data_IF_510357830064
#
_entry.id   IF_510357830064
#
_cell.length_a   1.000
_cell.length_b   1.000
_cell.length_c   1.000
_cell.angle_alpha   90.00
_cell.angle_beta   90.00
_cell.angle_gamma   90.00
#
_symmetry.space_group_name_H-M   'P 1'
#
loop_
_entity.id
_entity.type
_entity.pdbx_description
1 polymer ?
#
# COMPACT_ATOMS: atom_id res chain seq x y z
N UNK A 1 16.45 48.84 19.45
CA UNK A 1 16.61 48.69 18.35
C UNK A 1 16.53 47.22 17.50
N UNK A 2 15.64 46.86 16.84
CA UNK A 2 14.83 45.95 16.80
C UNK A 2 15.54 45.35 15.36
N UNK A 3 16.36 44.50 15.12
CA UNK A 3 16.40 44.05 13.87
C UNK A 3 15.53 43.65 13.19
N UNK A 4 15.07 44.27 12.12
CA UNK A 4 14.45 43.72 11.09
C UNK A 4 15.04 42.33 10.41
N UNK A 5 14.53 41.16 10.71
CA UNK A 5 14.54 40.04 10.33
C UNK A 5 14.41 40.24 8.47
N UNK A 6 15.18 40.05 7.50
CA UNK A 6 15.11 39.73 6.05
C UNK A 6 14.02 38.54 5.62
N UNK A 7 13.19 38.94 5.06
CA UNK A 7 12.35 37.62 4.30
C UNK A 7 13.64 36.55 4.01
N UNK A 8 13.24 35.59 4.27
CA UNK A 8 14.28 34.98 3.35
C UNK A 8 13.94 34.32 2.23
N UNK A 9 14.82 34.17 0.98
CA UNK A 9 14.50 33.29 -0.11
C UNK A 9 14.23 32.52 -0.17
N UNK A 10 12.83 32.13 -0.85
CA UNK A 10 11.80 31.12 -1.03
C UNK A 10 12.78 30.06 -1.62
N UNK A 11 13.81 30.29 -2.20
CA UNK A 11 14.18 29.35 -2.89
C UNK A 11 15.29 28.70 -1.60
N UNK A 12 16.11 29.46 -0.75
CA UNK A 12 16.48 29.26 0.06
C UNK A 12 15.96 28.48 1.04
N UNK A 13 14.52 29.33 1.47
CA UNK A 13 13.92 28.24 2.53
C UNK A 13 13.58 26.59 1.92
N UNK A 14 12.94 26.49 0.64
CA UNK A 14 13.26 25.41 0.05
C UNK A 14 14.09 24.31 0.40
N UNK A 15 15.78 25.02 0.19
CA UNK A 15 16.67 23.97 -0.01
C UNK A 15 17.20 23.78 1.95
N UNK A 16 16.58 24.66 2.67
CA UNK A 16 17.00 24.37 4.06
C UNK A 16 15.85 23.19 4.22
N UNK A 17 14.80 23.26 4.00
CA UNK A 17 13.34 22.12 4.63
C UNK A 17 14.08 20.83 3.97
N UNK A 18 14.66 21.10 2.62
CA UNK A 18 15.11 19.43 2.09
C UNK A 18 16.70 18.78 3.13
N UNK A 19 17.28 19.56 3.40
CA UNK A 19 18.49 19.58 4.02
C UNK A 19 17.59 18.89 5.77
N UNK A 20 17.22 19.68 6.08
CA UNK A 20 16.40 19.37 7.46
C UNK A 20 15.70 17.92 7.16
N UNK A 21 15.13 17.62 6.20
CA UNK A 21 14.20 16.62 5.58
C UNK A 21 15.39 15.16 5.53
N UNK A 22 16.52 15.20 5.08
CA UNK A 22 17.25 14.41 4.53
C UNK A 22 18.14 14.16 5.72
N UNK A 23 18.23 15.11 7.06
CA UNK A 23 19.14 14.86 8.09
C UNK A 23 18.14 14.18 9.39
N UNK A 24 16.75 14.54 9.00
CA UNK A 24 15.69 13.45 10.48
C UNK A 24 15.68 12.23 9.25
N UNK A 25 15.72 12.10 7.90
CA UNK A 25 15.92 10.65 7.36
C UNK A 25 17.33 9.81 8.10
N UNK A 26 18.24 10.33 8.00
CA UNK A 26 19.60 9.76 8.31
C UNK A 26 19.69 9.02 9.65
N UNK A 27 19.06 10.23 10.32
CA UNK A 27 18.58 9.73 12.26
C UNK A 27 17.32 8.76 12.73
N UNK A 28 16.83 8.33 11.07
CA UNK A 28 16.06 7.40 12.01
C UNK A 28 16.31 5.84 11.07
N UNK A 29 15.82 5.02 11.98
CA UNK A 29 15.61 3.35 11.36
C UNK A 29 14.94 3.20 10.30
N UNK A 30 15.00 1.97 9.72
CA UNK A 30 14.16 1.53 8.26
C UNK A 30 12.87 1.25 8.72
N UNK A 31 12.65 0.69 9.62
CA UNK A 31 11.52 0.99 10.37
C UNK A 31 10.44 1.99 10.72
N UNK A 32 11.45 2.42 11.42
CA UNK A 32 10.72 4.11 11.73
C UNK A 32 10.30 5.23 10.51
N UNK A 33 11.47 4.91 9.60
CA UNK A 33 11.11 5.74 8.04
C UNK A 33 9.34 4.97 7.32
N UNK A 34 9.83 3.60 7.69
CA UNK A 34 8.14 3.01 7.25
C UNK A 34 6.88 3.30 7.72
N UNK A 35 7.28 3.78 9.08
CA UNK A 35 5.95 3.66 9.92
C UNK A 35 5.74 5.79 9.91
N UNK A 36 7.11 6.39 9.57
CA UNK A 36 6.78 8.12 9.16
C UNK A 36 6.20 8.00 8.10
N UNK A 37 6.80 7.19 6.81
CA UNK A 37 5.62 7.07 5.33
C UNK A 37 4.40 6.74 5.28
N UNK A 38 3.75 5.76 6.38
CA UNK A 38 2.74 5.38 6.38
C UNK A 38 1.77 6.24 6.81
N UNK A 39 2.43 7.00 7.90
CA UNK A 39 1.60 7.45 9.08
C UNK A 39 1.33 9.42 7.80
N UNK A 40 2.42 9.64 6.90
CA UNK A 40 2.30 11.11 5.84
C UNK A 40 1.17 10.33 5.32
N UNK A 41 0.83 9.01 4.58
CA UNK A 41 0.47 8.84 3.56
C UNK A 41 -1.31 8.37 4.12
N UNK A 42 -1.46 7.90 5.30
CA UNK A 42 -2.85 8.31 5.97
C UNK A 42 -3.51 9.65 6.21
N UNK A 43 -2.35 10.57 6.81
CA UNK A 43 -2.92 12.28 6.25
C UNK A 43 -3.18 12.39 5.47
N UNK A 44 -2.66 12.20 4.12
CA UNK A 44 -2.55 12.37 2.61
C UNK A 44 -4.50 11.69 2.34
N UNK A 45 -3.95 10.75 2.71
CA UNK A 45 -5.13 9.83 2.08
C UNK A 45 -7.02 10.52 3.08
N UNK A 46 -6.56 10.81 4.22
CA UNK A 46 -7.54 11.49 5.00
C UNK A 46 -8.15 12.87 4.82
N UNK A 47 -7.00 13.47 4.01
CA UNK A 47 -7.15 15.14 3.96
C UNK A 47 -8.43 14.64 2.25
N UNK A 48 -7.36 14.00 1.30
CA UNK A 48 -8.18 13.99 0.17
C UNK A 48 -9.72 12.99 -0.20
N UNK A 49 -9.88 12.32 1.10
CA UNK A 49 -11.15 11.56 1.51
C UNK A 49 -12.25 12.72 2.06
N UNK A 50 -11.88 13.94 2.99
CA UNK A 50 -12.55 15.02 3.45
C UNK A 50 -12.57 16.19 2.24
N UNK A 51 -11.68 16.56 1.02
CA UNK A 51 -12.02 16.82 0.14
C UNK A 51 -12.95 16.65 -0.83
N UNK A 52 -12.92 15.44 -1.14
CA UNK A 52 -13.99 14.34 -2.02
C UNK A 52 -15.44 14.93 -1.23
N UNK A 53 -15.72 14.26 0.05
CA UNK A 53 -16.67 14.19 0.84
C UNK A 53 -17.60 15.46 1.15
N UNK A 54 -16.38 16.86 0.68
CA UNK A 54 -16.81 18.49 0.66
C UNK A 54 -17.51 18.37 -0.53
N UNK A 55 -16.71 17.83 -1.59
CA UNK A 55 -17.17 17.97 -3.27
C UNK A 55 -18.41 16.75 -3.79
N UNK A 56 -19.27 16.17 -2.42
CA UNK A 56 -20.32 15.11 -2.83
C UNK A 56 -19.55 14.17 -3.42
N UNK A 57 -18.49 13.71 -3.37
CA UNK A 57 -17.73 12.57 -4.46
C UNK A 57 -17.52 11.56 -3.46
N UNK A 58 -18.11 10.51 -4.50
CA UNK A 58 -17.86 8.73 -3.84
C UNK A 58 -16.60 8.93 -3.37
N UNK A 59 -16.44 8.01 -2.01
CA UNK A 59 -14.77 7.57 -1.74
C UNK A 59 -14.55 6.96 -2.46
N UNK A 60 -13.29 7.14 -2.91
CA UNK A 60 -12.10 6.61 -4.10
C UNK A 60 -11.88 4.96 -3.13
N UNK A 61 -12.47 4.22 -4.00
CA UNK A 61 -11.97 2.58 -3.83
C UNK A 61 -10.51 2.83 -4.16
N UNK A 62 -10.19 2.28 -2.86
CA UNK A 62 -8.58 1.67 -2.56
C UNK A 62 -7.93 0.93 -3.64
N UNK A 63 -7.71 0.90 -5.04
CA UNK A 63 -7.67 0.20 -5.58
C UNK A 63 -6.14 -0.58 -5.89
N UNK A 64 -5.64 -0.51 -4.51
CA UNK A 64 -4.68 -1.31 -4.24
C UNK A 64 -5.05 -2.63 -4.22
N UNK A 65 -5.67 -3.56 -5.25
CA UNK A 65 -5.51 -4.63 -5.19
C UNK A 65 -4.30 -4.99 -5.10
N UNK A 66 -4.03 -5.81 -4.28
CA UNK A 66 -2.64 -6.22 -3.98
C UNK A 66 -2.64 -7.91 -4.87
N UNK A 67 -1.77 -7.71 -6.26
CA UNK A 67 -1.71 -8.99 -6.86
C UNK A 67 -1.01 -9.61 -6.51
N UNK A 68 -0.47 -11.07 -7.00
CA UNK A 68 0.38 -12.19 -6.51
C UNK A 68 1.75 -11.49 -7.32
N UNK A 69 3.02 -11.37 -6.97
CA UNK A 69 4.14 -11.39 -7.85
C UNK A 69 3.81 -12.32 -8.75
N UNK A 70 5.01 -12.33 -10.31
CA UNK A 70 5.08 -13.50 -11.20
C UNK A 70 5.08 -14.71 -11.04
N UNK A 71 5.83 -14.93 -10.02
CA UNK A 71 6.59 -16.20 -9.27
C UNK A 71 5.08 -17.17 -8.81
N UNK A 72 4.53 -15.67 -7.93
CA UNK A 72 3.62 -16.43 -7.12
C UNK A 72 2.54 -16.58 -7.82
N UNK A 73 2.13 -16.17 -8.62
CA UNK A 73 0.80 -16.08 -9.60
C UNK A 73 1.42 -17.44 -10.62
N UNK A 74 2.62 -17.85 -11.20
CA UNK A 74 2.75 -18.82 -11.78
C UNK A 74 2.76 -20.34 -10.84
N UNK A 75 2.73 -20.18 -9.68
CA UNK A 75 2.65 -21.16 -8.90
C UNK A 75 1.01 -21.53 -8.69
N UNK A 76 0.16 -20.62 -8.65
CA UNK A 76 -1.17 -20.57 -8.23
C UNK A 76 -2.21 -20.95 -9.94
N UNK A 77 -1.18 -20.25 -11.06
CA UNK A 77 -1.64 -21.30 -12.01
C UNK A 77 -1.51 -22.48 -12.38
N UNK A 78 -0.48 -23.04 -12.02
CA UNK A 78 0.06 -24.71 -12.06
C UNK A 78 -1.15 -25.23 -10.88
N UNK A 79 -1.58 -24.59 -9.55
CA UNK A 79 -2.34 -24.89 -8.60
C UNK A 79 -4.08 -25.23 -9.43
N UNK A 80 -4.57 -24.14 -10.03
CA UNK A 80 -5.60 -24.09 -10.84
C UNK A 80 -5.60 -25.11 -11.76
N UNK A 81 -4.60 -25.50 -12.38
CA UNK A 81 -5.05 -26.79 -13.60
C UNK A 81 -4.97 -28.09 -13.06
N UNK A 82 -4.11 -28.16 -12.02
CA UNK A 82 -4.44 -29.40 -11.43
C UNK A 82 -5.70 -29.56 -10.11
N UNK A 83 -6.06 -28.51 -9.70
CA UNK A 83 -7.97 -28.27 -9.37
C UNK A 83 -8.40 -28.39 -10.37
N UNK A 84 -8.57 -28.31 -11.33
CA UNK A 84 -9.43 -27.72 -12.69
C UNK A 84 -9.00 -28.45 -13.82
N UNK A 85 -8.55 -29.42 -13.66
CA UNK A 85 -8.16 -30.09 -14.98
C UNK A 85 -8.92 -30.13 -16.33
N UNK A 86 -10.01 -30.43 -15.92
CA UNK A 86 -10.76 -30.32 -17.25
C UNK A 86 -11.70 -29.28 -17.52
N UNK A 87 -10.99 -28.17 -17.11
CA UNK A 87 -11.75 -26.69 -16.95
C UNK A 87 -11.16 -26.08 -18.13
N UNK A 88 -12.50 -26.15 -19.29
CA UNK A 88 -11.87 -25.13 -20.52
C UNK A 88 -11.58 -23.35 -19.90
N UNK A 89 -10.91 -23.01 -19.89
CA UNK A 89 -10.82 -21.14 -19.88
C UNK A 89 -11.08 -20.57 -21.36
N UNK A 90 -12.11 -19.15 -20.62
CA UNK A 90 -12.77 -18.69 -21.84
C UNK A 90 -11.46 -17.83 -22.64
N UNK A 91 -10.78 -17.45 -22.04
CA UNK A 91 -9.68 -16.83 -21.79
C UNK A 91 -8.34 -16.86 -21.12
N UNK A 92 -7.08 -16.59 -21.58
CA UNK A 92 -6.23 -16.38 -20.31
C UNK A 92 -6.00 -15.67 -19.29
N UNK A 93 -6.68 -14.65 -19.50
CA UNK A 93 -7.35 -13.68 -18.55
C UNK A 93 -8.10 -14.05 -17.38
N UNK A 94 -9.17 -15.42 -17.83
CA UNK A 94 -10.18 -15.80 -16.72
C UNK A 94 -9.25 -16.93 -16.31
N UNK A 95 -8.35 -17.82 -16.65
CA UNK A 95 -7.57 -18.51 -15.77
C UNK A 95 -6.94 -17.63 -14.75
N UNK A 96 -5.83 -16.40 -15.35
CA UNK A 96 -5.64 -15.60 -14.51
C UNK A 96 -6.37 -14.78 -13.33
N UNK A 97 -7.36 -14.79 -13.33
CA UNK A 97 -8.39 -13.85 -12.37
C UNK A 97 -8.99 -15.58 -11.16
N UNK A 98 -8.75 -16.82 -11.89
CA UNK A 98 -8.81 -17.74 -10.85
C UNK A 98 -8.48 -18.09 -10.10
N UNK A 99 -6.89 -18.05 -10.59
CA UNK A 99 -5.65 -18.08 -10.05
C UNK A 99 -5.12 -17.27 -9.06
N UNK A 100 -5.21 -15.99 -9.51
CA UNK A 100 -5.45 -15.21 -8.36
C UNK A 100 -6.93 -14.91 -7.65
N UNK A 101 -7.76 -15.24 -7.75
CA UNK A 101 -8.78 -15.47 -6.50
C UNK A 101 -8.04 -16.56 -5.17
N UNK A 102 -7.86 -17.81 -6.16
CA UNK A 102 -7.36 -18.78 -5.27
C UNK A 102 -6.31 -18.64 -4.61
N UNK A 103 -5.02 -17.65 -4.83
CA UNK A 103 -4.37 -17.13 -4.02
C UNK A 103 -4.84 -16.20 -2.65
N UNK A 104 -5.78 -15.23 -3.38
CA UNK A 104 -6.61 -14.53 -1.99
C UNK A 104 -7.17 -15.18 -1.27
N UNK A 105 -7.88 -16.45 -1.30
CA UNK A 105 -8.78 -17.23 -0.12
C UNK A 105 -7.93 -18.11 0.37
N UNK A 106 -6.57 -18.06 -0.04
CA UNK A 106 -5.55 -19.11 0.20
C UNK A 106 -4.44 -18.43 1.43
N UNK A 107 -4.79 -17.07 1.00
CA UNK A 107 -3.98 -15.98 1.92
C UNK A 107 -4.90 -15.89 3.40
N UNK A 108 -6.32 -15.72 2.80
CA UNK A 108 -7.21 -15.59 4.11
C UNK A 108 -7.37 -16.68 4.36
N UNK A 109 -7.29 -17.66 4.23
CA UNK A 109 -7.04 -19.51 5.22
C UNK A 109 -6.07 -19.12 6.44
N UNK A 110 -4.84 -18.80 5.47
CA UNK A 110 -3.94 -18.48 6.64
C UNK A 110 -3.21 -17.88 7.45
N UNK A 111 -4.40 -16.59 7.64
CA UNK A 111 -4.07 -15.87 8.30
C UNK A 111 -5.54 -15.63 9.05
N UNK A 112 -6.57 -16.18 8.85
CA UNK A 112 -7.72 -17.09 10.04
C UNK A 112 -6.82 -17.72 10.78
N UNK A 113 -5.91 -18.59 10.10
CA UNK A 113 -5.42 -19.89 11.01
C UNK A 113 -4.50 -19.63 12.18
N UNK A 114 -3.74 -18.43 12.11
CA UNK A 114 -3.03 -17.17 12.33
C UNK A 114 -3.63 -16.50 14.18
N UNK A 115 -4.90 -16.26 13.53
CA UNK A 115 -5.52 -15.25 14.30
C UNK A 115 -6.37 -16.20 15.05
N UNK A 116 -6.84 -17.34 15.22
CA UNK A 116 -7.35 -18.60 15.78
C UNK A 116 -6.20 -19.21 16.51
N UNK A 117 -5.12 -19.76 16.14
CA UNK A 117 -4.02 -20.29 16.80
C UNK A 117 -2.88 -19.28 18.01
N UNK A 118 -3.09 -18.03 17.41
CA UNK A 118 -2.91 -16.79 18.53
C UNK A 118 -3.29 -15.98 19.41
N UNK A 119 -4.75 -16.99 19.99
CA UNK A 119 -6.11 -16.44 20.30
C UNK A 119 -6.07 -17.62 21.55
N UNK A 120 -4.90 -18.79 21.35
CA UNK A 120 -5.07 -20.02 22.44
C UNK A 120 -3.58 -19.69 22.95
N UNK A 121 -3.08 -18.93 23.26
CA UNK A 121 -2.06 -18.09 23.95
C UNK A 121 -2.19 -17.22 24.61
#
# INVERSE_FOLDING_TARGET
>A
MTARRKPIDPAVASARARIAGLARAASQTDDELSEAGKRAANARWAKHRAEREAAGLSPTKSSRTVEPSARALDYWLGVIDREQPDREWSSPGERRRAAVLRAKQEAARVALKRATNGASE
#
